data_IF_186610581542
#
_entry.id   IF_186610581542
#
_cell.length_a   1.000
_cell.length_b   1.000
_cell.length_c   1.000
_cell.angle_alpha   90.00
_cell.angle_beta   90.00
_cell.angle_gamma   90.00
#
_symmetry.space_group_name_H-M   'P 1'
#
loop_
_entity.id
_entity.type
_entity.pdbx_description
1 polymer ?
#
# COMPACT_ATOMS: atom_id res chain seq x y z
N UNK A 1 -10.65 -8.25 -32.08
CA UNK A 1 -11.25 -6.89 -31.30
C UNK A 1 -10.58 -6.10 -30.45
N UNK A 2 -9.43 -4.81 -31.17
CA UNK A 2 -8.57 -4.49 -30.32
C UNK A 2 -8.86 -2.81 -30.69
N UNK A 3 -9.24 -2.73 -32.02
CA UNK A 3 -9.45 -1.09 -32.65
C UNK A 3 -10.22 -0.50 -31.57
N UNK A 4 -11.43 -1.01 -31.12
CA UNK A 4 -11.87 0.02 -30.24
C UNK A 4 -11.65 0.32 -29.06
N UNK A 5 -10.73 -0.34 -28.48
CA UNK A 5 -9.73 0.53 -26.88
C UNK A 5 -8.78 1.42 -27.35
N UNK A 6 -8.06 1.15 -28.61
CA UNK A 6 -7.06 1.97 -29.04
C UNK A 6 -7.66 3.00 -28.99
N UNK A 7 -8.79 3.46 -29.99
CA UNK A 7 -9.65 4.82 -30.26
C UNK A 7 -10.55 5.38 -28.81
N UNK A 8 -10.31 4.41 -27.92
CA UNK A 8 -11.19 4.92 -26.52
C UNK A 8 -9.79 5.32 -25.87
N UNK A 9 -8.61 5.31 -25.48
CA UNK A 9 -7.53 5.29 -25.28
C UNK A 9 -6.94 6.77 -25.97
N UNK A 10 -6.98 6.79 -26.89
CA UNK A 10 -6.37 7.92 -27.73
C UNK A 10 -7.29 9.59 -27.76
N UNK A 11 -8.90 9.17 -27.43
CA UNK A 11 -9.72 10.31 -27.11
C UNK A 11 -9.75 10.67 -25.77
N UNK A 12 -9.73 9.83 -24.80
CA UNK A 12 -8.99 10.43 -23.01
C UNK A 12 -8.00 10.98 -23.05
N UNK A 13 -6.56 10.53 -23.64
CA UNK A 13 -5.91 11.14 -23.96
C UNK A 13 -5.70 12.62 -24.57
N UNK A 14 -6.31 12.40 -25.63
CA UNK A 14 -6.31 13.91 -26.25
C UNK A 14 -7.84 15.13 -25.40
N UNK A 15 -8.30 14.79 -24.66
CA UNK A 15 -9.42 15.33 -23.89
C UNK A 15 -8.67 15.54 -22.60
N UNK A 16 -7.32 15.35 -21.77
CA UNK A 16 -6.53 15.36 -20.42
C UNK A 16 -5.61 16.32 -21.78
N UNK A 17 -4.98 16.11 -22.23
CA UNK A 17 -4.11 17.22 -22.66
C UNK A 17 -4.67 18.40 -23.30
N UNK A 18 -6.50 18.44 -23.51
CA UNK A 18 -6.73 19.68 -24.23
C UNK A 18 -7.07 20.52 -22.99
N UNK A 19 -7.61 19.87 -21.89
CA UNK A 19 -7.79 21.09 -20.85
C UNK A 19 -6.55 21.16 -19.73
N UNK A 20 -5.40 20.50 -19.96
CA UNK A 20 -4.43 20.67 -18.97
C UNK A 20 -3.28 21.32 -19.52
N UNK A 21 -2.99 21.26 -21.05
CA UNK A 21 -2.56 21.34 -22.19
C UNK A 21 -1.25 20.61 -22.26
N UNK A 22 -0.13 20.41 -22.96
CA UNK A 22 0.48 19.27 -23.50
C UNK A 22 1.97 19.18 -22.15
N UNK A 23 2.32 18.03 -22.04
CA UNK A 23 3.14 18.04 -20.95
C UNK A 23 4.69 19.01 -21.50
N UNK A 24 4.82 18.77 -22.90
CA UNK A 24 5.61 19.20 -23.75
C UNK A 24 5.41 21.14 -23.74
N UNK A 25 4.59 21.69 -23.91
CA UNK A 25 4.03 22.74 -23.20
C UNK A 25 4.77 23.39 -22.24
N UNK A 26 4.12 22.83 -21.12
CA UNK A 26 4.47 23.34 -19.33
C UNK A 26 6.25 22.94 -19.86
N UNK A 27 6.65 21.77 -20.38
CA UNK A 27 8.20 21.93 -20.10
C UNK A 27 8.99 23.10 -20.72
N UNK A 28 8.50 23.34 -21.81
CA UNK A 28 8.61 24.56 -22.84
C UNK A 28 8.76 25.93 -22.40
N UNK A 29 8.20 26.03 -20.94
CA UNK A 29 8.08 27.68 -20.15
C UNK A 29 8.95 27.16 -19.50
N UNK A 30 9.47 25.86 -18.46
CA UNK A 30 10.28 25.78 -17.46
C UNK A 30 11.34 26.59 -18.06
N UNK A 31 11.96 26.92 -17.19
CA UNK A 31 13.02 27.95 -17.71
C UNK A 31 14.34 27.34 -16.89
N UNK A 32 15.48 26.73 -16.80
CA UNK A 32 16.07 26.40 -16.48
C UNK A 32 16.92 27.31 -15.41
N UNK A 33 16.81 27.15 -13.92
CA UNK A 33 17.23 28.29 -13.49
C UNK A 33 18.68 27.76 -13.00
N UNK A 34 19.78 28.32 -13.51
CA UNK A 34 21.16 28.24 -13.48
C UNK A 34 21.38 28.72 -12.29
N UNK A 35 21.16 29.40 -11.46
CA UNK A 35 21.60 30.16 -10.32
C UNK A 35 21.27 29.40 -9.06
N UNK A 36 20.26 28.70 -9.26
CA UNK A 36 19.69 27.88 -8.39
C UNK A 36 21.12 26.59 -7.84
N UNK A 37 21.33 26.67 -6.56
CA UNK A 37 21.93 26.10 -5.91
C UNK A 37 21.69 23.99 -6.06
N UNK A 38 22.68 23.21 -6.21
CA UNK A 38 22.43 22.04 -6.39
C UNK A 38 21.22 21.45 -5.56
N UNK A 39 19.62 20.64 -6.20
CA UNK A 39 18.87 20.36 -5.06
C UNK A 39 19.63 18.69 -4.77
N UNK A 40 19.80 18.83 -3.05
CA UNK A 40 19.98 17.40 -2.51
C UNK A 40 18.52 16.54 -2.40
N UNK A 41 18.54 15.83 -3.72
CA UNK A 41 17.64 14.77 -3.81
C UNK A 41 17.99 14.39 -2.48
N UNK A 42 16.88 13.46 -2.06
CA UNK A 42 17.05 12.45 -0.92
C UNK A 42 17.39 11.02 -1.96
N UNK A 43 19.02 10.86 -1.58
CA UNK A 43 19.28 9.65 -1.82
C UNK A 43 18.76 8.25 -1.52
N UNK A 44 18.26 7.53 -2.12
CA UNK A 44 17.67 5.90 -1.97
C UNK A 44 16.01 5.89 -1.53
N UNK A 45 15.27 6.30 -2.49
CA UNK A 45 14.13 5.63 -2.40
C UNK A 45 14.75 4.11 -2.98
N UNK A 46 15.37 3.33 -1.88
CA UNK A 46 14.89 2.00 -2.39
C UNK A 46 13.81 1.48 -2.89
N UNK A 47 14.05 1.15 -4.35
CA UNK A 47 12.58 0.19 -5.15
C UNK A 47 12.36 -0.73 -3.93
N UNK A 48 11.48 -0.34 -3.55
CA UNK A 48 10.41 -1.27 -2.71
C UNK A 48 9.29 -1.50 -3.51
N UNK A 49 8.82 -2.27 -4.31
CA UNK A 49 7.95 -3.31 -4.62
C UNK A 49 6.62 -2.99 -3.78
N UNK A 50 7.15 -2.80 -2.41
CA UNK A 50 5.76 -2.21 -1.64
C UNK A 50 5.16 -1.17 -1.32
N UNK A 51 4.15 -0.76 -1.80
CA UNK A 51 3.27 0.67 -1.56
C UNK A 51 2.84 0.25 -0.06
N UNK A 52 2.86 1.04 0.70
CA UNK A 52 2.31 1.15 2.05
C UNK A 52 1.04 1.80 2.25
N UNK A 53 -0.22 0.90 1.91
CA UNK A 53 -1.43 2.06 2.07
C UNK A 53 -1.75 1.93 3.41
N UNK A 54 -2.53 3.17 4.05
CA UNK A 54 -3.16 2.86 5.29
C UNK A 54 -4.36 3.33 5.33
N UNK A 55 -5.08 2.29 5.14
CA UNK A 55 -6.81 2.78 5.27
C UNK A 55 -7.02 2.41 7.05
N UNK A 56 -8.28 3.76 6.99
CA UNK A 56 -9.16 3.17 8.49
C UNK A 56 -10.33 2.30 7.76
N UNK A 57 -10.21 0.70 8.41
CA UNK A 57 -11.50 -0.09 8.10
C UNK A 57 -12.03 0.07 9.68
N UNK A 58 -13.58 0.05 9.52
CA UNK A 58 -14.49 -0.09 10.42
C UNK A 58 -15.40 -1.90 10.08
N UNK A 59 -14.67 -2.84 11.06
CA UNK A 59 -15.14 -3.87 11.18
C UNK A 59 -16.65 -4.37 11.99
N UNK A 60 -17.70 -4.81 11.31
CA UNK A 60 -18.72 -5.53 12.50
C UNK A 60 -18.71 -6.81 12.41
N UNK A 61 -18.44 -6.87 13.58
CA UNK A 61 -17.82 -8.75 13.89
C UNK A 61 -19.38 -9.08 14.90
N UNK A 62 -19.24 -10.57 14.94
CA UNK A 62 -20.34 -11.04 15.77
C UNK A 62 -19.48 -10.95 17.51
N UNK A 63 -19.98 -10.54 18.74
CA UNK A 63 -19.80 -9.72 20.05
C UNK A 63 -18.38 -11.21 20.23
N UNK A 64 -18.56 -12.29 20.09
CA UNK A 64 -17.89 -13.44 20.62
C UNK A 64 -16.42 -13.54 19.97
N UNK A 65 -16.65 -13.42 18.89
CA UNK A 65 -16.08 -13.34 17.71
C UNK A 65 -14.85 -12.06 17.79
N UNK A 66 -15.11 -10.83 18.72
CA UNK A 66 -14.11 -9.93 18.82
C UNK A 66 -13.79 -10.00 20.21
N UNK A 67 -14.18 -10.88 21.29
CA UNK A 67 -13.89 -11.48 22.63
C UNK A 67 -12.59 -12.16 22.49
N UNK A 68 -13.15 -13.58 21.63
CA UNK A 68 -12.10 -14.53 20.76
C UNK A 68 -11.07 -13.74 20.64
N UNK A 69 -10.83 -12.73 19.54
CA UNK A 69 -9.90 -12.39 19.26
C UNK A 69 -8.89 -11.01 19.96
N UNK A 70 -9.62 -10.50 21.13
CA UNK A 70 -8.88 -9.85 22.11
C UNK A 70 -8.27 -10.76 22.89
N UNK A 71 -8.82 -11.70 23.29
CA UNK A 71 -8.22 -13.08 24.19
C UNK A 71 -7.16 -13.43 23.32
N UNK A 72 -7.11 -13.61 22.29
CA UNK A 72 -5.66 -13.92 21.13
C UNK A 72 -4.96 -12.97 20.84
N UNK A 73 -5.44 -11.51 21.27
CA UNK A 73 -3.76 -10.52 21.03
C UNK A 73 -3.28 -10.42 22.28
N UNK A 74 -3.84 -10.34 23.22
CA UNK A 74 -3.47 -10.41 25.00
C UNK A 74 -2.59 -12.08 24.88
N UNK A 75 -3.00 -13.20 24.40
CA UNK A 75 -1.62 -14.12 24.45
C UNK A 75 -0.90 -14.05 23.56
N UNK A 76 -0.63 -13.29 22.36
CA UNK A 76 0.08 -12.86 21.52
C UNK A 76 0.77 -11.49 21.74
N UNK A 77 0.53 -11.33 23.01
CA UNK A 77 1.40 -9.42 23.20
C UNK A 77 1.25 -8.50 22.84
N UNK A 78 0.11 -8.96 21.64
CA UNK A 78 -0.51 -7.42 20.87
C UNK A 78 -1.38 -6.72 20.89
N UNK A 79 -1.83 -5.96 20.37
CA UNK A 79 -3.35 -5.55 20.37
C UNK A 79 -4.08 -5.97 19.25
N UNK A 80 -5.60 -5.56 19.61
CA UNK A 80 -6.48 -6.01 18.35
C UNK A 80 -6.44 -5.82 16.95
N UNK A 81 -5.96 -4.75 16.61
CA UNK A 81 -5.53 -3.55 15.68
C UNK A 81 -4.82 -4.02 14.78
N UNK A 82 -3.47 -4.66 15.40
CA UNK A 82 -2.42 -4.98 15.04
C UNK A 82 -2.26 -6.23 14.63
N UNK A 83 -3.28 -6.95 15.69
CA UNK A 83 -3.31 -8.43 15.23
C UNK A 83 -4.16 -8.92 13.64
N UNK A 84 -5.31 -7.97 13.49
CA UNK A 84 -6.20 -7.81 12.25
C UNK A 84 -5.41 -7.23 11.20
N UNK A 85 -4.23 -6.01 11.32
CA UNK A 85 -3.54 -5.85 10.43
C UNK A 85 -2.89 -6.79 9.71
N UNK A 86 -2.28 -7.50 10.31
CA UNK A 86 -1.01 -8.45 10.08
C UNK A 86 -1.61 -9.39 9.20
N UNK A 87 -2.78 -10.18 9.98
CA UNK A 87 -3.65 -11.04 9.10
C UNK A 87 -4.38 -10.83 7.88
N UNK A 88 -4.48 -9.40 7.99
CA UNK A 88 -4.94 -9.23 6.04
C UNK A 88 -3.96 -8.70 5.47
N UNK A 89 -2.57 -8.46 6.23
CA UNK A 89 -1.45 -8.22 5.05
C UNK A 89 -0.87 -9.65 4.95
N UNK A 90 -1.14 -10.80 5.67
CA UNK A 90 -0.47 -11.99 5.43
C UNK A 90 -1.60 -12.66 4.32
N UNK A 91 -2.58 -12.41 4.38
CA UNK A 91 -3.92 -12.91 3.42
C UNK A 91 -3.43 -12.30 2.06
N UNK A 92 -3.23 -10.89 1.93
CA UNK A 92 -2.75 -10.19 0.52
C UNK A 92 -1.30 -10.54 0.34
N UNK A 93 -0.35 -11.83 1.28
CA UNK A 93 1.04 -11.87 0.27
C UNK A 93 0.69 -13.88 -0.16
N UNK A 94 -0.58 -14.30 0.33
CA UNK A 94 -0.58 -15.38 0.31
C UNK A 94 -1.40 -15.43 -1.49
N UNK A 95 -0.25 -16.12 -1.97
CA UNK A 95 -0.74 -16.65 -3.97
C UNK A 95 -2.20 -17.20 -3.51
N UNK A 96 -2.85 -17.06 -3.24
CA UNK A 96 -4.34 -17.68 -3.66
C UNK A 96 -4.26 -18.82 -2.25
N UNK A 97 -3.30 -19.23 -1.47
CA UNK A 97 -3.29 -20.24 -0.65
C UNK A 97 -4.17 -19.72 0.49
N UNK A 98 -4.85 -20.42 1.29
CA UNK A 98 -5.62 -20.06 2.60
C UNK A 98 -4.45 -20.00 3.76
N UNK A 99 -4.35 -19.19 4.79
CA UNK A 99 -3.37 -18.97 5.67
C UNK A 99 -4.40 -19.69 6.69
N UNK A 100 -3.44 -20.33 7.58
CA UNK A 100 -3.85 -21.26 8.90
C UNK A 100 -4.00 -20.55 9.80
N UNK A 101 -4.78 -20.58 11.24
CA UNK A 101 -4.71 -20.44 12.16
C UNK A 101 -3.46 -19.86 12.74
N UNK A 102 -2.85 -21.07 12.73
CA UNK A 102 -1.19 -21.36 12.83
C UNK A 102 -0.04 -20.77 12.68
N UNK A 103 -0.03 -20.19 11.09
CA UNK A 103 0.69 -19.66 10.69
C UNK A 103 0.77 -18.10 10.94
N UNK A 104 -0.42 -17.58 11.10
CA UNK A 104 -0.70 -16.02 11.35
C UNK A 104 -0.08 -16.14 12.61
N UNK A 105 -0.06 -16.44 13.86
CA UNK A 105 -0.08 -16.62 15.36
C UNK A 105 1.55 -16.72 15.43
N UNK A 106 2.29 -18.24 14.54
CA UNK A 106 3.63 -18.14 14.32
C UNK A 106 4.46 -16.56 13.80
N UNK A 107 3.73 -15.93 12.94
CA UNK A 107 4.48 -15.37 12.53
C UNK A 107 4.08 -13.77 13.38
N UNK A 108 3.64 -13.55 14.42
CA UNK A 108 3.42 -12.48 14.77
C UNK A 108 4.08 -12.83 15.75
N UNK A 109 4.85 -14.21 16.41
CA UNK A 109 5.06 -14.68 17.45
C UNK A 109 6.57 -14.01 17.32
N UNK A 110 7.51 -14.39 15.74
CA UNK A 110 8.35 -14.29 14.87
C UNK A 110 8.49 -12.36 14.93
N UNK A 111 7.78 -11.73 14.48
CA UNK A 111 7.31 -10.31 14.94
C UNK A 111 7.71 -9.89 16.14
N UNK A 112 7.19 -10.30 16.69
CA UNK A 112 7.79 -9.41 18.25
C UNK A 112 9.15 -9.72 19.13
N UNK A 113 9.22 -11.16 18.57
CA UNK A 113 10.57 -11.55 18.86
C UNK A 113 11.91 -10.88 18.37
N UNK A 114 11.84 -10.35 16.70
CA UNK A 114 12.86 -9.82 16.07
C UNK A 114 12.56 -7.89 17.01
N UNK A 115 11.70 -7.66 17.37
CA UNK A 115 11.05 -6.27 17.63
C UNK A 115 12.04 -5.68 19.43
N UNK A 116 12.23 -7.02 20.09
CA UNK A 116 12.46 -7.42 21.72
C UNK A 116 13.94 -7.57 21.52
N UNK A 117 14.77 -7.91 20.42
CA UNK A 117 16.35 -7.96 20.53
C UNK A 117 17.04 -6.87 19.82
#
# INVERSE_FOLDING_TARGET
MSRTRDEQIDAVHAEIIGEHGSLGDYMAQLRPDWSAGPVELPTEAAETDEVVVSLPVTLRLPAAAADRLRDRATEAGTELDELVSRWVTLEAEADDTPITRDELLAALERAHHRRSA
#
